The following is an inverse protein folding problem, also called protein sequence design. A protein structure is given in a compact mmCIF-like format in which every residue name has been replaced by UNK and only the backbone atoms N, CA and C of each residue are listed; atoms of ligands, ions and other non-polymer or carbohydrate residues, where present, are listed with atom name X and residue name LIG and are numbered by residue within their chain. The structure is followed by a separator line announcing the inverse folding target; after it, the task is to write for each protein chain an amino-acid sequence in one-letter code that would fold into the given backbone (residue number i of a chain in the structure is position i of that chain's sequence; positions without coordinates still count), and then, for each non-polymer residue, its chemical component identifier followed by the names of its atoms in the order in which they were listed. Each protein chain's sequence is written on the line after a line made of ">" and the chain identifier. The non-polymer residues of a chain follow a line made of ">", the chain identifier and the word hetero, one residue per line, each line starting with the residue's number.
data_IF_078898303923
#
_entry.id   IF_078898303923
#
_cell.length_a   1.000
_cell.length_b   1.000
_cell.length_c   1.000
_cell.angle_alpha   90.00
_cell.angle_beta   90.00
_cell.angle_gamma   90.00
#
_symmetry.space_group_name_H-M   'P 1'
#
loop_
_entity.id
_entity.type
_entity.pdbx_description
1 polymer ?
#
# COMPACT_ATOMS: atom_id res chain seq x y z
N UNK A 1 4.90 9.03 -4.22
CA UNK A 1 5.66 7.65 -3.40
C UNK A 1 6.57 9.03 -2.48
N UNK A 2 7.45 10.02 -3.20
CA UNK A 2 8.40 10.65 -2.79
C UNK A 2 8.30 11.27 -1.52
N UNK A 3 6.56 11.94 -1.46
CA UNK A 3 6.40 12.77 -0.21
C UNK A 3 6.74 11.49 1.00
N UNK A 4 6.71 10.49 1.13
CA UNK A 4 6.32 9.66 1.70
C UNK A 4 7.29 8.93 2.34
N UNK A 5 8.33 8.43 0.77
CA UNK A 5 9.44 7.56 1.13
C UNK A 5 10.09 7.70 -0.11
N UNK A 6 11.14 8.76 0.07
CA UNK A 6 11.71 9.43 -0.81
C UNK A 6 13.14 8.07 -1.37
N UNK A 7 13.48 8.43 -2.73
CA UNK A 7 14.56 7.03 -3.28
C UNK A 7 15.18 6.36 -2.45
N UNK A 8 15.79 7.34 -1.38
CA UNK A 8 17.42 6.99 -0.80
C UNK A 8 16.74 6.38 0.31
N UNK A 9 15.33 6.56 1.43
CA UNK A 9 15.09 5.56 2.44
C UNK A 9 15.47 4.13 2.05
N UNK A 10 15.56 3.59 4.07
CA UNK A 10 16.13 2.13 3.71
C UNK A 10 14.59 1.14 2.86
N UNK A 11 13.13 2.08 2.92
CA UNK A 11 12.18 1.14 1.90
C UNK A 11 12.14 1.00 0.83
N UNK A 12 12.62 2.40 0.29
CA UNK A 12 12.61 2.26 -1.10
C UNK A 12 13.66 1.74 -1.78
N UNK A 13 15.32 1.43 -1.23
CA UNK A 13 16.21 1.33 -1.76
C UNK A 13 15.83 -0.58 -1.59
N UNK A 14 15.12 -1.19 0.11
CA UNK A 14 15.25 -2.46 -0.38
C UNK A 14 14.09 -2.94 -1.06
N UNK A 15 12.98 -2.21 -1.30
CA UNK A 15 11.58 -2.19 -2.76
C UNK A 15 12.29 -2.19 -3.96
N UNK A 16 13.29 -1.22 -4.28
CA UNK A 16 14.10 -1.13 -5.65
C UNK A 16 15.16 -2.71 -5.62
N UNK A 17 15.59 -3.10 -4.80
CA UNK A 17 16.92 -3.89 -4.45
C UNK A 17 15.76 -5.36 -4.77
N UNK A 18 15.08 -5.72 -4.27
CA UNK A 18 13.49 -6.79 -4.15
C UNK A 18 13.23 -6.64 -5.45
N UNK A 19 12.69 -5.69 -6.23
CA UNK A 19 12.04 -5.45 -7.49
C UNK A 19 13.04 -6.00 -8.74
N UNK A 20 14.14 -5.57 -8.55
CA UNK A 20 15.31 -5.52 -9.34
C UNK A 20 16.03 -7.42 -9.57
N UNK A 21 16.09 -7.51 -8.73
CA UNK A 21 16.41 -9.03 -8.58
C UNK A 21 15.45 -10.28 -8.12
N UNK A 22 14.09 -9.83 -8.15
CA UNK A 22 13.11 -10.68 -8.60
C UNK A 22 13.28 -11.80 -7.53
N UNK A 23 13.78 -11.49 -5.93
CA UNK A 23 13.11 -12.30 -4.94
C UNK A 23 14.26 -13.46 -5.11
N UNK A 24 15.54 -12.99 -6.01
CA UNK A 24 17.01 -14.33 -6.35
C UNK A 24 17.18 -14.53 -5.08
N UNK A 25 16.52 -14.97 -4.20
CA UNK A 25 17.38 -15.31 -2.67
C UNK A 25 17.97 -17.11 -3.14
N UNK A 26 18.22 -16.84 -4.77
CA UNK A 26 18.79 -17.73 -5.09
C UNK A 26 20.26 -17.34 -5.28
N UNK A 27 20.36 -16.45 -5.27
CA UNK A 27 22.40 -15.57 -5.12
C UNK A 27 22.65 -17.26 -3.72
N UNK A 28 23.24 -17.99 -4.36
CA UNK A 28 23.85 -19.49 -3.53
C UNK A 28 24.70 -18.63 -2.47
N UNK A 29 24.71 -17.97 -2.35
CA UNK A 29 25.70 -17.25 -1.25
C UNK A 29 25.25 -16.85 0.08
N UNK A 30 23.93 -16.51 0.12
CA UNK A 30 22.89 -16.21 1.46
C UNK A 30 22.31 -17.24 1.81
N UNK A 31 22.84 -18.24 2.92
CA UNK A 31 21.37 -19.06 3.23
C UNK A 31 20.80 -18.53 4.60
N UNK A 32 20.67 -17.25 4.21
CA UNK A 32 19.56 -16.78 5.33
C UNK A 32 18.69 -16.02 4.93
N UNK A 33 17.33 -15.72 5.41
CA UNK A 33 15.89 -15.03 4.85
C UNK A 33 16.85 -13.18 5.86
N UNK A 34 16.79 -12.78 4.78
CA UNK A 34 16.92 -10.78 5.33
C UNK A 34 15.70 -10.48 5.78
N UNK A 35 15.20 -10.55 6.70
CA UNK A 35 14.16 -10.14 7.58
C UNK A 35 14.06 -8.50 7.60
N UNK A 36 14.76 -7.99 7.76
CA UNK A 36 14.65 -6.73 7.72
C UNK A 36 14.73 -5.66 6.32
N UNK A 37 15.38 -6.63 4.98
CA UNK A 37 14.97 -6.05 3.74
C UNK A 37 13.40 -6.17 3.08
N UNK A 38 13.05 -7.43 3.10
CA UNK A 38 11.79 -7.74 3.47
C UNK A 38 11.02 -6.64 3.90
N UNK A 39 11.22 -6.70 5.68
CA UNK A 39 10.24 -5.32 6.18
C UNK A 39 10.26 -4.11 5.63
N UNK A 40 11.45 -3.59 5.13
CA UNK A 40 11.58 -2.22 4.44
C UNK A 40 10.94 -2.17 3.04
N UNK A 41 10.98 -3.37 2.48
CA UNK A 41 9.99 -3.11 1.09
C UNK A 41 8.51 -3.45 1.18
N UNK A 42 8.69 -4.19 2.39
CA UNK A 42 6.55 -4.54 2.73
C UNK A 42 6.34 -3.40 2.89
N UNK A 43 6.86 -2.40 3.49
CA UNK A 43 6.19 -1.51 3.94
C UNK A 43 6.11 -0.12 2.20
N UNK A 44 7.37 0.19 2.17
CA UNK A 44 7.28 0.63 0.38
C UNK A 44 6.09 0.01 -0.27
N UNK A 45 5.72 -1.02 -0.25
CA UNK A 45 4.74 -1.99 -1.44
C UNK A 45 3.39 -1.67 -0.46
N UNK A 46 3.13 -1.29 0.67
CA UNK A 46 2.12 -0.82 1.59
C UNK A 46 1.69 0.12 1.15
N UNK A 47 2.75 1.41 1.21
CA UNK A 47 2.33 2.90 1.06
C UNK A 47 1.50 2.90 -1.19
N UNK A 48 2.66 2.12 -1.64
CA UNK A 48 2.49 2.25 -3.32
C UNK A 48 1.17 1.24 -3.55
N UNK A 49 0.71 0.83 -2.40
CA UNK A 49 -0.95 -0.16 -3.23
C UNK A 49 -1.78 1.52 -2.34
N UNK A 50 -1.94 1.33 -1.43
CA UNK A 50 -2.73 2.66 -0.75
C UNK A 50 -2.07 3.61 -1.71
N UNK A 51 -1.48 4.49 -2.33
CA UNK A 51 -1.66 5.36 -3.08
C UNK A 51 -1.88 5.53 -4.68
N UNK A 52 -1.68 4.35 -5.26
CA UNK A 52 -2.30 3.92 -6.48
C UNK A 52 -4.15 3.66 -5.90
N UNK A 53 -4.22 3.20 -5.13
CA UNK A 53 -5.74 2.82 -5.16
C UNK A 53 -6.47 1.49 -4.65
N UNK A 54 -4.92 0.73 -4.81
CA UNK A 54 -5.25 -1.29 -5.37
C UNK A 54 -5.61 -1.34 -4.34
N UNK A 55 -6.58 -1.76 -4.20
CA UNK A 55 -7.70 -2.74 -3.47
C UNK A 55 -8.29 -2.37 -2.18
N UNK A 56 -8.61 -0.59 -2.61
CA UNK A 56 -8.79 0.27 -1.38
C UNK A 56 -10.75 0.05 -1.86
N UNK A 57 -11.27 -0.87 -1.18
CA UNK A 57 -12.80 -1.02 -1.54
C UNK A 57 -13.29 -0.23 -0.69
N UNK A 58 -12.98 0.06 0.81
CA UNK A 58 -13.22 0.47 2.45
C UNK A 58 -12.40 2.05 2.55
N UNK A 59 -12.54 2.94 2.42
CA UNK A 59 -11.61 4.47 2.52
C UNK A 59 -11.59 4.34 4.30
N UNK A 60 -10.55 4.55 4.89
CA UNK A 60 -10.23 4.96 6.14
C UNK A 60 -10.18 6.20 6.51
N UNK A 61 -10.84 6.77 7.61
CA UNK A 61 -11.35 7.78 8.28
C UNK A 61 -10.63 8.40 9.16
N UNK A 62 -9.68 7.14 10.16
CA UNK A 62 -9.00 7.64 10.87
C UNK A 62 -7.94 6.90 10.77
N UNK A 63 -6.71 7.58 11.45
CA UNK A 63 -5.20 7.36 12.00
C UNK A 63 -4.74 5.56 12.07
N UNK A 64 -5.87 5.52 12.67
CA UNK A 64 -6.21 3.81 12.96
C UNK A 64 -6.42 2.79 11.79
N UNK A 65 -7.27 3.18 11.26
CA UNK A 65 -8.10 2.84 9.96
C UNK A 65 -7.08 2.60 8.92
N UNK A 66 -6.50 3.94 9.06
CA UNK A 66 -5.29 3.78 7.73
C UNK A 66 -3.92 2.86 8.10
N UNK A 67 -3.55 3.14 9.43
CA UNK A 67 -2.74 2.13 9.63
C UNK A 67 -3.31 0.66 9.41
N UNK A 68 -3.97 -0.06 9.59
CA UNK A 68 -4.67 -1.31 9.67
C UNK A 68 -4.59 -1.51 8.32
N UNK A 69 -4.84 -0.57 7.25
CA UNK A 69 -5.09 -0.55 6.09
C UNK A 69 -3.70 -1.03 5.50
N UNK A 70 -2.51 -0.39 5.45
CA UNK A 70 -1.04 -0.26 5.50
C UNK A 70 -0.06 -1.53 6.07
N UNK A 71 -0.87 -2.32 7.04
CA UNK A 71 -0.40 -2.91 7.67
C UNK A 71 -0.72 -4.88 6.88
N UNK A 72 -2.11 -4.46 6.39
CA UNK A 72 -2.86 -5.43 5.93
C UNK A 72 -1.95 -5.93 4.24
N UNK A 73 -1.58 -4.30 4.14
CA UNK A 73 -0.74 -4.71 2.71
C UNK A 73 0.72 -5.30 2.74
N UNK A 74 1.13 -4.62 4.11
CA UNK A 74 2.39 -4.61 4.46
C UNK A 74 2.71 -6.75 4.69
N UNK A 75 1.67 -7.09 5.54
CA UNK A 75 1.40 -8.58 5.85
C UNK A 75 1.49 -9.12 4.26
N UNK A 76 0.76 -8.92 3.53
CA UNK A 76 -0.06 -9.35 2.61
C UNK A 76 1.59 -9.64 1.64
N UNK A 77 2.61 -8.54 1.59
CA UNK A 77 3.87 -8.42 0.48
C UNK A 77 4.86 -9.43 1.72
N UNK A 78 4.67 -9.49 2.88
CA UNK A 78 5.52 -10.37 3.57
C UNK A 78 5.03 -11.67 3.86
N UNK A 79 4.19 -12.34 3.48
CA UNK A 79 3.64 -13.66 3.25
C UNK A 79 4.07 -13.67 1.67
N UNK A 80 4.11 -13.28 0.30
CA UNK A 80 4.20 -12.77 -0.65
C UNK A 80 5.64 -13.59 -0.64
N UNK A 81 6.65 -12.59 -0.09
CA UNK A 81 7.91 -13.17 -0.06
C UNK A 81 8.55 -14.29 0.58
N UNK A 82 8.03 -14.51 1.86
CA UNK A 82 7.78 -15.84 2.36
C UNK A 82 7.76 -16.52 1.52
N UNK A 83 6.37 -16.80 0.88
CA UNK A 83 6.29 -17.97 -0.11
C UNK A 83 7.16 -18.46 -1.28
N UNK A 84 7.47 -17.25 -2.01
CA UNK A 84 8.92 -17.18 -2.95
C UNK A 84 9.77 -17.32 -2.09
N UNK A 85 10.13 -17.06 -1.27
CA UNK A 85 12.11 -17.86 -0.66
C UNK A 85 11.71 -18.89 -0.35
N UNK A 86 12.96 -19.51 -0.35
CA UNK A 86 13.44 -20.77 -0.20
C UNK A 86 14.54 -20.61 1.14
N UNK A 87 14.39 -20.04 1.19
CA UNK A 87 15.13 -19.92 2.80
C UNK A 87 14.08 -19.84 3.83
N UNK A 88 14.46 -20.64 5.30
CA UNK A 88 14.18 -20.61 6.25
C UNK A 88 13.87 -19.43 7.10
N UNK A 89 12.71 -19.47 7.73
CA UNK A 89 12.54 -18.25 8.70
C UNK A 89 13.38 -18.91 10.51
N UNK A 90 14.30 -17.87 10.62
CA UNK A 90 14.36 -17.98 12.25
C UNK A 90 13.25 -18.40 12.96
N UNK A 91 13.55 -18.53 14.27
CA UNK A 91 11.97 -18.65 14.66
C UNK A 91 11.40 -17.62 15.26
N UNK A 92 10.65 -16.80 15.39
CA UNK A 92 10.34 -15.52 15.65
C UNK A 92 10.45 -14.87 14.45
N UNK A 93 10.98 -15.14 13.44
CA UNK A 93 11.16 -14.36 12.08
C UNK A 93 9.66 -13.45 11.37
N UNK A 94 8.89 -14.29 11.18
CA UNK A 94 8.07 -13.51 11.01
C UNK A 94 7.12 -12.07 12.03
N UNK A 95 7.59 -12.99 13.17
CA UNK A 95 6.99 -11.33 13.91
C UNK A 95 7.51 -10.15 13.91
N UNK A 96 9.02 -10.36 13.61
CA UNK A 96 9.98 -9.53 13.65
C UNK A 96 9.62 -8.66 12.43
N UNK A 97 9.79 -9.55 11.41
CA UNK A 97 9.55 -8.44 9.88
C UNK A 97 8.16 -8.16 10.11
N UNK A 98 7.06 -8.82 10.46
CA UNK A 98 5.35 -7.93 10.95
C UNK A 98 5.99 -6.76 11.76
N UNK A 99 6.56 -6.69 12.73
CA UNK A 99 6.83 -5.95 13.85
C UNK A 99 7.73 -4.42 12.88
N UNK A 100 9.08 -4.63 12.22
CA UNK A 100 9.64 -3.92 12.02
C UNK A 100 9.03 -2.82 10.87
N UNK A 101 8.07 -3.74 9.85
CA UNK A 101 7.10 -3.31 8.81
C UNK A 101 6.45 -2.55 9.32
N UNK A 102 5.77 -2.78 10.58
CA UNK A 102 4.89 -1.64 11.45
C UNK A 102 5.37 -0.25 11.87
N UNK A 103 6.61 -0.89 11.99
CA UNK A 103 7.66 0.46 12.75
C UNK A 103 7.74 1.38 11.94
N UNK A 104 8.07 1.16 10.61
CA UNK A 104 8.23 1.61 9.10
C UNK A 104 7.07 2.47 9.25
N UNK A 105 6.08 1.92 8.93
CA UNK A 105 4.51 2.42 8.58
C UNK A 105 4.37 3.79 10.01
N UNK A 106 4.67 3.43 11.01
CA UNK A 106 4.06 3.79 12.30
C UNK A 106 5.13 5.27 11.96
N UNK A 107 6.36 5.49 11.79
CA UNK A 107 6.90 6.20 11.46
C UNK A 107 6.85 7.45 10.44
N UNK A 108 6.23 7.14 9.21
CA UNK A 108 5.87 7.65 7.89
C UNK A 108 4.48 8.49 8.51
N UNK A 109 3.69 7.16 9.20
CA UNK A 109 2.24 8.28 9.66
C UNK A 109 2.56 8.96 10.89
N UNK A 110 3.69 8.96 11.43
CA UNK A 110 3.80 10.12 12.73
C UNK A 110 4.74 10.97 12.10
N UNK A 111 4.92 11.69 11.00
CA UNK A 111 6.11 12.33 9.91
C UNK A 111 4.58 13.88 9.96
N UNK A 112 5.15 14.85 10.38
CA UNK A 112 3.86 15.63 9.47
C UNK A 112 3.24 15.64 9.49
N UNK A 113 2.67 16.17 8.13
CA UNK A 113 0.54 16.60 8.06
C UNK A 113 0.55 14.83 7.21
N UNK A 114 1.53 13.54 7.01
CA UNK A 114 1.46 12.45 6.06
C UNK A 114 -0.47 11.54 6.46
N UNK A 115 -0.75 11.39 7.47
CA UNK A 115 -2.01 10.71 7.97
C UNK A 115 -3.51 12.16 7.25
N UNK A 116 -2.91 12.98 7.61
CA UNK A 116 -4.18 13.93 6.85
C UNK A 116 -4.23 13.77 4.92
N UNK A 117 -2.93 13.88 4.90
CA UNK A 117 -2.35 13.85 3.36
C UNK A 117 -2.96 12.58 2.79
N UNK A 118 -2.88 11.33 3.27
CA UNK A 118 -2.97 10.14 2.81
C UNK A 118 -4.53 9.97 2.91
N UNK A 119 -5.21 10.38 4.33
CA UNK A 119 -6.89 10.42 4.49
C UNK A 119 -7.42 11.13 3.27
N UNK A 120 -6.85 12.06 2.87
CA UNK A 120 -7.74 12.94 1.57
C UNK A 120 -7.53 12.31 -0.03
N UNK A 121 -6.55 11.59 0.39
CA UNK A 121 -6.28 11.09 -1.20
C UNK A 121 -7.55 10.41 -1.91
N UNK A 122 -8.13 9.55 -1.25
CA UNK A 122 -9.04 8.93 -1.93
C UNK A 122 -10.33 9.22 -1.78
N UNK A 123 -10.77 10.50 -1.00
CA UNK A 123 -12.04 10.86 -0.43
C UNK A 123 -12.24 11.62 -2.26
N UNK A 124 -13.34 10.54 -2.78
CA UNK A 124 -14.09 11.15 -4.21
C UNK A 124 -15.06 12.35 -3.94
N UNK A 125 -14.30 13.26 -4.42
CA UNK A 125 -14.54 14.97 -4.60
C UNK A 125 -16.18 14.58 -5.07
N UNK A 126 -17.28 15.27 -4.69
CA UNK A 126 -18.36 15.20 -4.69
C UNK A 126 -19.16 15.89 -6.09
N UNK A 127 -18.80 14.79 -7.42
CA UNK A 127 -18.89 15.79 -8.55
C UNK A 127 -20.29 16.54 -8.27
N UNK A 128 -20.45 17.50 -8.50
CA UNK A 128 -21.62 18.58 -8.77
C UNK A 128 -22.49 17.22 -10.11
N UNK A 129 -23.48 16.19 -9.84
CA UNK A 129 -24.48 16.23 -11.15
C UNK A 129 -24.90 17.22 -10.83
N UNK A 130 -24.38 18.18 -12.08
CA UNK A 130 -25.82 18.48 -12.94
C UNK A 130 -26.63 17.93 -13.64
N UNK A 131 -27.46 17.65 -12.85
CA UNK A 131 -28.87 17.12 -13.20
C UNK A 131 -29.57 18.07 -13.94
N UNK A 132 -28.67 18.30 -14.74
CA UNK A 132 -30.00 19.07 -16.09
C UNK A 132 -30.70 17.80 -16.90
N UNK A 133 -32.40 18.58 -15.85
CA UNK A 133 -33.36 18.11 -16.30
C UNK A 133 -33.39 18.19 -17.93
N UNK A 134 -32.92 17.46 -18.67
CA UNK A 134 -33.50 17.38 -20.23
C UNK A 134 -34.73 16.95 -20.17
N UNK A 135 -35.31 18.04 -19.98
CA UNK A 135 -37.04 18.26 -20.57
C UNK A 135 -36.84 17.96 -21.51
N UNK A 136 -37.63 16.57 -21.81
CA UNK A 136 -38.08 15.77 -23.15
C UNK A 136 -39.07 16.32 -23.52
N UNK A 137 -39.49 16.88 -25.11
CA UNK A 137 -41.29 17.63 -25.13
C UNK A 137 -41.68 16.28 -25.45
N UNK A 138 -42.85 15.74 -24.41
CA UNK A 138 -44.27 14.80 -24.67
C UNK A 138 -44.34 15.44 -25.93
N UNK A 139 -44.07 14.23 -27.10
CA UNK A 139 -45.30 14.13 -28.51
C UNK A 139 -46.33 13.50 -28.18
N UNK A 140 -47.41 14.39 -28.02
CA UNK A 140 -48.78 14.04 -28.50
C UNK A 140 -49.10 13.27 -29.58
N UNK A 141 -49.35 11.58 -29.05
CA UNK A 141 -49.83 11.18 -30.81
C UNK A 141 -51.50 11.50 -30.39
N UNK A 142 -51.52 11.84 -31.43
CA UNK A 142 -53.16 12.08 -32.11
C UNK A 142 -53.50 10.83 -33.11
N UNK A 143 -53.91 10.00 -32.81
CA UNK A 143 -54.84 8.53 -33.19
C UNK A 143 -55.90 9.52 -33.85
N UNK A 144 -56.11 9.22 -35.68
CA UNK A 144 -57.39 9.30 -36.43
C UNK A 144 -58.42 8.84 -36.13
#
# INVERSE_FOLDING_TARGET
>A
MDKFLAPHTPEAVAHSHVSQNSWDIHSHHLDFFDESLVACSASYHAFDCYLSGADLFILPRTRSELESVLRRYSYDSIHNAISRSRSTLQPGGYSRVCHHAEASIRNVLNTGDNVATLLSMHVRSPTPHHHELNERPTQIIRTK
#
